data_IF_169324381590
#
_entry.id   IF_169324381590
#
_cell.length_a   1.000
_cell.length_b   1.000
_cell.length_c   1.000
_cell.angle_alpha   90.00
_cell.angle_beta   90.00
_cell.angle_gamma   90.00
#
_symmetry.space_group_name_H-M   'P 1'
#
loop_
_entity.id
_entity.type
_entity.pdbx_description
1 polymer ?
#
# COMPACT_ATOMS: atom_id res chain seq x y z
N UNK A 1 -25.37 -19.16 -10.34
CA UNK A 1 -25.28 -18.98 -9.43
C UNK A 1 -23.93 -18.26 -8.68
N UNK A 2 -24.27 -17.07 -8.27
CA UNK A 2 -22.84 -16.31 -7.77
C UNK A 2 -21.88 -17.35 -6.83
N UNK A 3 -20.73 -17.54 -6.79
CA UNK A 3 -19.62 -18.15 -5.96
C UNK A 3 -19.83 -17.40 -5.36
N UNK A 4 -20.13 -17.63 -3.69
CA UNK A 4 -19.60 -16.93 -2.66
C UNK A 4 -18.11 -16.71 -2.60
N UNK A 5 -18.03 -15.15 -1.94
CA UNK A 5 -16.68 -15.05 -2.02
C UNK A 5 -15.90 -15.77 -0.91
N UNK A 6 -14.49 -15.86 -1.14
CA UNK A 6 -13.54 -16.83 -0.10
C UNK A 6 -13.63 -16.03 1.41
N UNK A 7 -13.91 -16.20 2.32
CA UNK A 7 -13.49 -15.59 3.49
C UNK A 7 -11.74 -16.13 3.70
N UNK A 8 -10.77 -15.31 4.54
CA UNK A 8 -9.82 -15.41 4.58
C UNK A 8 -9.63 -16.50 5.50
N UNK A 9 -10.43 -17.13 6.28
CA UNK A 9 -10.22 -18.21 6.94
C UNK A 9 -9.96 -19.95 5.77
N UNK A 10 -10.90 -19.56 4.72
CA UNK A 10 -10.79 -20.68 3.69
C UNK A 10 -9.62 -20.87 3.10
N UNK A 11 -9.07 -19.07 2.50
CA UNK A 11 -8.23 -18.62 1.71
C UNK A 11 -6.65 -19.16 2.73
N UNK A 12 -7.04 -18.95 4.02
CA UNK A 12 -5.84 -19.59 4.64
C UNK A 12 -5.60 -20.81 5.02
N UNK A 13 -6.81 -21.30 4.80
CA UNK A 13 -6.44 -22.99 4.71
C UNK A 13 -5.92 -23.63 3.99
N UNK A 14 -6.47 -23.39 2.42
CA UNK A 14 -6.12 -23.56 1.65
C UNK A 14 -4.40 -23.16 1.23
N UNK A 15 -4.34 -21.69 1.54
CA UNK A 15 -2.23 -21.49 1.61
C UNK A 15 -1.53 -22.23 2.27
N UNK A 16 -2.36 -22.69 3.76
CA UNK A 16 -1.51 -23.51 4.59
C UNK A 16 -1.73 -25.06 3.84
N UNK A 17 -2.55 -25.30 3.67
CA UNK A 17 -2.72 -26.66 2.63
C UNK A 17 -1.63 -26.95 1.24
N UNK A 18 -0.93 -25.53 0.72
CA UNK A 18 -0.50 -25.69 -0.18
C UNK A 18 1.27 -25.50 -0.05
N UNK A 19 1.95 -25.59 -1.23
CA UNK A 19 3.32 -25.87 -1.07
C UNK A 19 3.86 -24.70 0.00
N UNK A 20 3.40 -23.84 0.69
CA UNK A 20 3.99 -22.38 1.47
C UNK A 20 3.33 -22.07 2.80
N UNK A 21 3.13 -23.29 3.49
CA UNK A 21 1.89 -22.76 4.57
C UNK A 21 1.80 -24.13 5.26
N UNK A 22 2.87 -25.36 5.75
CA UNK A 22 2.95 -26.56 6.07
C UNK A 22 3.10 -25.97 8.08
N UNK A 23 3.31 -25.03 8.48
CA UNK A 23 3.58 -24.08 9.38
C UNK A 23 2.30 -23.74 10.46
N UNK A 24 2.14 -23.33 11.59
CA UNK A 24 0.63 -23.20 12.35
C UNK A 24 1.27 -21.93 11.93
N UNK A 25 -0.41 -21.15 11.73
CA UNK A 25 -0.53 -19.39 11.66
C UNK A 25 0.30 -18.43 12.55
N UNK A 26 0.77 -19.00 13.31
CA UNK A 26 1.37 -17.77 14.74
C UNK A 26 2.82 -17.89 14.20
N UNK A 27 3.43 -18.99 13.35
CA UNK A 27 5.09 -18.94 13.01
C UNK A 27 5.08 -18.56 11.37
N UNK A 28 4.28 -17.97 11.09
CA UNK A 28 3.97 -17.55 9.27
C UNK A 28 4.74 -16.16 9.29
N UNK A 29 5.57 -16.39 8.47
CA UNK A 29 6.52 -15.06 8.54
C UNK A 29 5.45 -14.16 7.43
N UNK A 30 5.48 -14.90 6.09
CA UNK A 30 5.19 -14.30 4.65
C UNK A 30 3.61 -15.19 4.48
N UNK A 31 2.74 -14.87 4.04
CA UNK A 31 1.76 -15.46 3.56
C UNK A 31 1.39 -14.52 2.47
N UNK A 32 1.17 -15.16 1.77
CA UNK A 32 0.31 -15.15 -0.09
C UNK A 32 -0.52 -15.13 -0.72
N UNK A 33 -2.34 -14.46 -0.08
CA UNK A 33 -3.17 -14.81 -0.68
C UNK A 33 -3.92 -13.64 -2.04
N UNK A 34 -2.85 -14.26 -3.08
CA UNK A 34 -3.10 -13.44 -3.98
C UNK A 34 -4.12 -14.30 -5.09
N UNK A 35 -4.97 -13.42 -5.57
CA UNK A 35 -5.17 -14.06 -7.14
C UNK A 35 -6.56 -15.08 -7.32
N UNK A 36 -7.12 -14.92 -5.29
CA UNK A 36 -7.69 -16.54 -5.34
C UNK A 36 -9.10 -16.39 -6.34
N UNK A 37 -9.89 -17.45 -6.47
CA UNK A 37 -11.18 -17.64 -7.28
C UNK A 37 -11.89 -18.68 -6.07
N UNK A 38 -13.32 -18.49 -5.97
CA UNK A 38 -14.09 -16.74 -5.87
C UNK A 38 -12.58 -15.89 -5.10
N UNK A 39 -12.74 -14.41 -5.13
CA UNK A 39 -11.75 -13.31 -5.22
C UNK A 39 -12.28 -13.15 -3.06
N UNK A 40 -11.66 -12.83 -2.25
CA UNK A 40 -11.90 -12.40 -0.69
C UNK A 40 -12.29 -10.85 -1.19
N UNK A 41 -13.61 -11.04 -0.73
CA UNK A 41 -13.87 -9.62 -0.41
C UNK A 41 -14.07 -8.39 0.63
N UNK A 42 -13.91 -8.80 1.56
CA UNK A 42 -13.16 -8.78 3.24
C UNK A 42 -12.30 -9.08 3.83
N UNK A 43 -11.12 -8.26 4.55
CA UNK A 43 -10.68 -9.02 5.58
C UNK A 43 -11.51 -9.43 6.93
N UNK A 44 -11.42 -10.76 7.25
CA UNK A 44 -12.01 -11.60 8.37
C UNK A 44 -10.71 -11.17 9.71
N UNK A 45 -11.24 -11.35 10.70
CA UNK A 45 -10.71 -11.96 12.34
C UNK A 45 -9.47 -13.12 12.29
N UNK A 46 -9.77 -13.86 11.19
CA UNK A 46 -8.60 -14.89 11.37
C UNK A 46 -6.92 -14.60 11.04
N UNK A 47 -7.05 -12.66 10.34
CA UNK A 47 -5.74 -12.65 9.94
C UNK A 47 -5.15 -12.18 11.52
N UNK A 48 -5.94 -12.45 12.55
CA UNK A 48 -5.42 -11.96 14.15
C UNK A 48 -4.03 -12.97 14.48
N UNK A 49 -4.34 -14.57 13.88
CA UNK A 49 -3.84 -15.23 13.93
C UNK A 49 -2.42 -15.08 13.79
N UNK A 50 -1.84 -14.18 12.57
CA UNK A 50 -0.84 -13.91 12.23
C UNK A 50 0.53 -13.45 12.83
N UNK A 51 0.48 -13.39 14.05
CA UNK A 51 1.20 -12.84 15.45
C UNK A 51 2.75 -12.48 14.67
N UNK A 52 3.78 -13.25 13.76
CA UNK A 52 4.95 -13.19 13.38
C UNK A 52 4.80 -12.98 11.81
N UNK A 53 3.58 -12.49 11.11
CA UNK A 53 3.60 -12.48 9.74
C UNK A 53 4.11 -10.96 9.19
N UNK A 54 5.76 -10.91 8.72
CA UNK A 54 5.94 -9.99 8.69
C UNK A 54 5.57 -8.86 6.82
N UNK A 55 5.32 -10.13 5.81
CA UNK A 55 4.68 -10.01 4.88
C UNK A 55 3.49 -10.62 4.14
N UNK A 56 2.55 -9.84 4.07
CA UNK A 56 0.86 -9.98 3.44
C UNK A 56 0.91 -9.83 2.91
N UNK A 57 0.50 -10.40 1.49
CA UNK A 57 0.14 -10.00 0.17
C UNK A 57 -1.26 -10.47 0.13
N UNK A 58 -2.32 -9.57 -0.43
CA UNK A 58 -3.92 -9.57 -0.42
C UNK A 58 -3.82 -9.00 -1.74
N UNK A 59 -3.27 -8.87 -2.77
CA UNK A 59 -3.39 -8.65 -3.98
C UNK A 59 -4.50 -9.32 -5.07
N UNK A 60 -5.05 -8.63 -6.04
CA UNK A 60 -6.16 -9.15 -6.87
C UNK A 60 -7.25 -9.93 -6.36
N UNK A 61 -7.49 -9.29 -5.66
CA UNK A 61 -9.06 -9.04 -4.77
C UNK A 61 -9.66 -8.56 -4.69
N UNK A 62 -10.96 -8.70 -4.10
CA UNK A 62 -12.37 -7.36 -4.12
C UNK A 62 -12.40 -6.77 -2.78
N UNK A 63 -11.56 -6.62 -2.38
CA UNK A 63 -11.18 -5.64 -1.21
C UNK A 63 -11.90 -4.33 -1.19
N UNK A 64 -12.90 -4.11 -0.61
CA UNK A 64 -13.30 -2.30 -0.36
C UNK A 64 -12.69 -1.79 0.85
N UNK A 65 -12.53 -2.74 1.78
CA UNK A 65 -11.71 -1.57 2.93
C UNK A 65 -10.77 -2.40 3.68
N UNK A 66 -9.96 -1.79 4.32
CA UNK A 66 -9.01 -2.12 5.30
C UNK A 66 -9.51 -2.28 6.68
N UNK A 67 -9.50 -3.71 7.40
CA UNK A 67 -10.09 -4.10 8.80
C UNK A 67 -9.08 -5.08 8.71
N UNK A 68 -9.35 -5.41 10.31
CA UNK A 68 -9.09 -6.58 11.19
C UNK A 68 -7.58 -7.12 11.07
N UNK A 69 -6.81 -5.65 11.04
CA UNK A 69 -4.88 -5.91 10.65
C UNK A 69 -4.61 -5.92 12.68
N UNK A 70 -5.60 -6.22 13.17
CA UNK A 70 -5.52 -6.16 14.99
C UNK A 70 -4.93 -7.54 15.10
N UNK A 71 -3.63 -7.70 15.83
CA UNK A 71 -2.78 -9.38 15.69
C UNK A 71 -1.67 -9.19 14.74
N UNK A 72 -1.26 -8.30 13.87
CA UNK A 72 -0.12 -7.93 12.97
C UNK A 72 0.86 -7.26 13.70
N UNK A 73 1.34 -7.87 14.52
CA UNK A 73 2.17 -6.70 15.46
C UNK A 73 3.26 -6.66 14.89
N UNK A 74 3.94 -7.50 13.89
CA UNK A 74 5.24 -7.78 13.26
C UNK A 74 5.07 -7.32 11.95
N UNK A 75 4.11 -6.66 11.01
CA UNK A 75 3.67 -6.58 9.44
C UNK A 75 4.87 -5.49 9.10
N UNK A 76 5.61 -5.79 8.68
CA UNK A 76 6.68 -4.43 7.51
C UNK A 76 6.13 -4.58 5.99
N UNK A 77 5.39 -5.33 5.49
CA UNK A 77 4.90 -5.00 3.96
C UNK A 77 3.52 -5.67 4.06
N UNK A 78 2.74 -5.01 3.21
CA UNK A 78 1.41 -5.13 3.08
C UNK A 78 1.11 -4.86 1.27
N UNK A 79 0.96 -5.94 0.63
CA UNK A 79 0.36 -5.74 -0.40
C UNK A 79 -1.32 -6.01 -0.58
N UNK A 80 -1.66 -5.09 -1.09
CA UNK A 80 -2.88 -4.91 -1.46
C UNK A 80 -3.07 -3.99 -3.12
N UNK A 81 -2.17 -4.83 -4.16
CA UNK A 81 -2.33 -4.03 -5.60
C UNK A 81 -4.03 -4.65 -5.87
N UNK A 82 -4.56 -4.30 -6.94
CA UNK A 82 -5.40 -4.56 -7.61
C UNK A 82 -6.77 -5.11 -6.68
N UNK A 83 -7.34 -4.05 -5.95
CA UNK A 83 -8.17 -4.35 -4.98
C UNK A 83 -9.81 -3.17 -5.34
N UNK A 84 -10.32 -3.03 -4.40
CA UNK A 84 -11.43 -1.81 -4.78
C UNK A 84 -11.60 -1.23 -3.53
N UNK A 85 -10.13 -0.36 -2.91
CA UNK A 85 -9.96 0.01 -1.81
C UNK A 85 -10.07 1.55 -2.19
N UNK A 86 -10.96 2.13 -1.29
CA UNK A 86 -11.50 3.64 -1.33
C UNK A 86 -10.73 4.84 -0.65
N UNK A 87 -10.32 4.04 0.45
CA UNK A 87 -9.79 4.67 1.77
C UNK A 87 -8.43 3.95 2.45
N UNK A 88 -7.47 4.58 2.79
CA UNK A 88 -6.16 4.27 3.63
C UNK A 88 -6.77 4.48 5.04
N UNK A 89 -8.04 3.68 6.11
CA UNK A 89 -8.34 3.79 7.30
C UNK A 89 -8.08 2.20 7.90
N UNK A 90 -8.07 2.48 9.07
CA UNK A 90 -7.60 1.15 10.06
C UNK A 90 -6.13 0.58 9.86
N UNK A 91 -5.44 1.39 9.60
CA UNK A 91 -3.83 1.05 9.58
C UNK A 91 -2.72 1.14 11.06
N UNK A 92 -3.98 1.91 11.65
CA UNK A 92 -3.35 2.34 13.14
C UNK A 92 -2.94 1.18 13.90
N UNK A 93 -3.30 -0.22 13.41
CA UNK A 93 -2.44 -1.70 14.31
C UNK A 93 -0.95 -1.83 13.72
N UNK A 94 -0.86 -1.08 12.52
CA UNK A 94 0.41 -1.71 12.34
C UNK A 94 0.99 -0.57 11.60
N UNK A 95 0.60 0.51 12.10
CA UNK A 95 1.35 2.16 12.16
C UNK A 95 2.84 2.29 12.47
N UNK A 96 3.50 1.55 13.50
CA UNK A 96 4.71 1.21 14.35
C UNK A 96 5.61 0.79 13.71
N UNK A 97 5.08 -0.70 12.66
CA UNK A 97 5.72 -1.69 11.80
C UNK A 97 5.96 -1.30 10.59
N UNK A 98 4.80 -1.19 9.72
CA UNK A 98 4.74 -1.07 8.02
C UNK A 98 5.71 -0.60 7.73
N UNK A 99 6.46 -0.95 6.94
CA UNK A 99 7.53 -0.01 6.33
C UNK A 99 7.10 -0.49 4.40
N UNK A 100 6.62 -0.90 4.04
CA UNK A 100 6.12 -1.36 2.89
C UNK A 100 4.85 -1.43 2.58
N UNK A 101 4.09 -0.33 1.51
CA UNK A 101 2.85 -0.77 1.32
C UNK A 101 2.61 -0.21 0.12
N UNK A 102 1.88 -1.46 -0.87
CA UNK A 102 1.64 -1.49 -2.19
C UNK A 102 0.34 -1.80 -2.04
N UNK A 103 -0.69 -0.60 -2.74
CA UNK A 103 -2.17 -0.34 -3.02
C UNK A 103 -2.22 0.12 -4.37
N UNK A 104 -1.32 -0.24 -5.43
CA UNK A 104 -1.65 -0.23 -6.93
C UNK A 104 -2.88 -0.73 -7.22
N UNK A 105 -3.04 0.10 -7.85
CA UNK A 105 -4.88 0.01 -8.85
C UNK A 105 -5.84 -0.50 -7.84
N UNK A 106 -6.11 0.39 -7.43
CA UNK A 106 -7.18 0.79 -5.97
C UNK A 106 -8.15 2.34 -6.39
N UNK A 107 -8.88 2.31 -5.64
CA UNK A 107 -9.99 3.52 -5.81
C UNK A 107 -9.67 4.74 -4.71
N UNK A 108 -8.14 4.90 -4.23
CA UNK A 108 -8.20 5.79 -3.39
C UNK A 108 -7.85 6.77 -3.82
N UNK A 109 -8.91 8.21 -3.09
CA UNK A 109 -8.72 9.06 -3.52
C UNK A 109 -8.23 10.11 -1.98
N UNK A 110 -7.98 9.41 -1.30
CA UNK A 110 -7.55 10.17 0.11
C UNK A 110 -6.65 9.12 0.65
N UNK A 111 -5.47 10.02 1.17
CA UNK A 111 -4.29 9.29 1.95
C UNK A 111 -4.40 9.68 3.51
N UNK A 112 -5.34 10.16 3.88
CA UNK A 112 -5.57 10.44 5.37
C UNK A 112 -5.74 9.10 5.87
N UNK A 113 -4.33 9.48 7.26
CA UNK A 113 -4.35 8.04 8.34
C UNK A 113 -2.91 7.41 7.96
N UNK A 114 -2.52 7.74 6.84
CA UNK A 114 -0.91 7.48 6.26
C UNK A 114 0.02 7.78 7.28
N UNK A 115 -0.46 9.03 7.83
CA UNK A 115 0.39 10.15 8.47
C UNK A 115 1.10 9.22 9.61
N UNK A 116 0.23 8.19 9.95
CA UNK A 116 0.35 7.49 11.25
C UNK A 116 1.29 6.96 10.85
N UNK A 117 1.48 6.03 9.97
CA UNK A 117 2.62 4.90 9.91
C UNK A 117 4.24 5.69 9.46
N UNK A 118 4.60 5.91 10.46
CA UNK A 118 6.14 6.67 10.64
C UNK A 118 7.37 5.84 10.20
N UNK A 119 7.56 4.46 10.29
CA UNK A 119 8.10 3.85 9.82
C UNK A 119 8.12 3.07 8.16
N UNK A 120 6.97 3.91 7.65
CA UNK A 120 6.78 3.51 6.12
C UNK A 120 7.84 3.89 5.40
N UNK A 121 8.74 2.99 4.39
CA UNK A 121 9.84 3.18 3.60
C UNK A 121 9.35 3.64 2.29
N UNK A 122 8.68 2.71 1.73
CA UNK A 122 8.01 2.43 0.35
C UNK A 122 6.57 2.67 0.24
N UNK A 123 5.76 3.65 -0.50
CA UNK A 123 4.35 3.87 -0.59
C UNK A 123 4.50 3.31 -2.21
N UNK A 124 3.72 2.48 -2.73
CA UNK A 124 3.36 2.18 -3.87
C UNK A 124 1.75 2.58 -4.62
N UNK A 125 1.13 3.55 -4.36
CA UNK A 125 -0.41 3.83 -4.76
C UNK A 125 -0.27 4.11 -6.21
N UNK A 126 0.25 3.50 -7.55
CA UNK A 126 -0.09 3.90 -9.06
C UNK A 126 -1.32 3.33 -8.96
N UNK A 127 -1.93 3.76 -10.12
CA UNK A 127 -3.42 4.08 -11.40
C UNK A 127 -4.72 3.72 -9.90
N UNK A 128 -4.21 5.38 -8.56
CA UNK A 128 -5.35 5.63 -8.12
C UNK A 128 -5.90 6.93 -8.05
N UNK A 129 -6.96 7.31 -7.02
CA UNK A 129 -7.75 8.58 -7.49
C UNK A 129 -7.13 9.47 -7.09
N UNK A 130 -5.87 9.84 -6.58
CA UNK A 130 -5.15 10.75 -6.26
C UNK A 130 -5.33 12.11 -6.98
N UNK A 131 -5.99 13.27 -6.48
CA UNK A 131 -5.97 14.27 -7.58
C UNK A 131 -5.42 16.03 -6.60
N UNK A 132 -5.32 15.67 -5.29
CA UNK A 132 -5.01 16.86 -4.79
C UNK A 132 -4.08 17.04 -4.24
N UNK A 133 -2.80 18.08 -4.62
CA UNK A 133 -1.78 18.13 -3.49
C UNK A 133 -1.84 18.21 -2.37
N UNK A 134 -2.99 18.01 -1.58
CA UNK A 134 -2.92 18.14 -0.07
C UNK A 134 -2.52 16.69 0.21
N UNK A 135 -2.75 15.72 -0.54
CA UNK A 135 -2.25 14.40 -0.19
C UNK A 135 -1.41 14.28 -0.18
N UNK A 136 -0.37 14.70 -1.06
CA UNK A 136 0.77 14.32 -1.28
C UNK A 136 1.44 15.08 -0.02
N UNK A 137 1.26 16.25 0.49
CA UNK A 137 1.51 17.16 1.47
C UNK A 137 1.53 16.44 2.66
N UNK A 138 0.34 14.91 3.05
CA UNK A 138 0.27 14.54 4.23
C UNK A 138 1.52 13.60 3.93
N UNK A 139 2.09 12.94 3.05
CA UNK A 139 3.43 11.85 3.12
C UNK A 139 4.66 13.05 3.66
N UNK A 140 3.97 14.09 3.51
CA UNK A 140 5.81 15.13 4.26
C UNK A 140 5.75 14.69 5.61
N UNK A 141 4.94 13.77 6.12
CA UNK A 141 4.84 13.65 7.72
C UNK A 141 5.70 12.41 7.89
N UNK A 142 6.02 12.00 6.93
CA UNK A 142 6.82 10.36 6.82
C UNK A 142 7.58 10.55 6.80
N UNK A 143 8.90 10.53 8.06
CA UNK A 143 10.26 10.87 7.95
C UNK A 143 10.70 10.04 6.94
N UNK A 144 11.03 8.52 6.68
CA UNK A 144 11.50 7.75 6.38
C UNK A 144 10.58 7.35 5.02
N UNK A 145 9.72 7.93 4.81
CA UNK A 145 9.54 8.02 2.88
C UNK A 145 10.48 8.10 1.97
N UNK A 146 11.08 6.96 1.44
CA UNK A 146 12.26 7.09 0.41
C UNK A 146 12.18 6.68 -0.97
N UNK A 147 10.81 5.51 -0.94
CA UNK A 147 10.16 5.74 -2.33
C UNK A 147 8.77 5.82 -2.69
N UNK A 148 8.26 6.95 -3.33
CA UNK A 148 7.49 6.45 -3.93
C UNK A 148 6.58 6.44 -5.54
N UNK A 149 5.44 6.27 -5.61
CA UNK A 149 4.38 5.70 -6.74
C UNK A 149 3.42 6.08 -7.11
N UNK A 150 3.28 7.43 -7.74
CA UNK A 150 1.97 8.05 -7.84
C UNK A 150 1.51 7.88 -9.50
N UNK A 151 2.62 7.28 -9.95
CA UNK A 151 2.00 7.00 -11.72
C UNK A 151 0.75 6.53 -11.98
N UNK A 152 -0.34 7.06 -12.80
CA UNK A 152 -2.02 6.70 -13.14
C UNK A 152 -2.64 7.53 -12.22
N UNK A 153 -2.42 8.14 -11.23
CA UNK A 153 -3.39 8.83 -10.84
C UNK A 153 -4.06 10.13 -11.52
N UNK A 154 -5.17 10.62 -11.04
CA UNK A 154 -5.31 12.16 -11.64
C UNK A 154 -4.64 13.48 -11.76
N UNK A 155 -3.29 13.54 -10.21
CA UNK A 155 -2.66 14.58 -10.09
C UNK A 155 -1.55 14.01 -11.46
N UNK A 156 -0.73 13.20 -11.33
CA UNK A 156 0.31 12.82 -12.16
C UNK A 156 -0.85 12.57 -13.96
N UNK A 157 -1.59 12.35 -14.03
CA UNK A 157 -2.20 12.32 -15.31
C UNK A 157 -2.21 13.55 -16.12
N UNK A 158 -3.12 14.94 -15.42
CA UNK A 158 -2.71 16.07 -15.49
C UNK A 158 -1.68 17.08 -15.84
N UNK A 159 -0.40 16.56 -15.15
CA UNK A 159 1.22 17.00 -15.43
C UNK A 159 1.40 16.25 -16.38
N UNK A 160 1.25 15.14 -16.68
CA UNK A 160 1.61 13.60 -17.54
C UNK A 160 1.38 14.58 -19.04
N UNK A 161 -0.07 14.82 -19.26
CA UNK A 161 -0.98 15.35 -20.60
C UNK A 161 -0.20 16.39 -21.03
N UNK A 162 0.06 17.18 -19.79
CA UNK A 162 0.34 18.94 -20.29
C UNK A 162 2.37 19.19 -20.54
N UNK A 163 2.81 17.75 -20.64
CA UNK A 163 4.05 17.36 -20.67
C UNK A 163 4.77 18.32 -19.61
N UNK A 164 4.55 18.42 -18.92
CA UNK A 164 4.93 19.17 -17.48
C UNK A 164 5.60 17.84 -16.25
N UNK A 165 5.83 16.70 -16.78
CA UNK A 165 6.41 15.66 -15.63
C UNK A 165 7.83 15.79 -14.73
N UNK A 166 8.91 17.01 -15.92
CA UNK A 166 9.71 17.64 -14.61
C UNK A 166 9.24 18.32 -13.49
N UNK A 167 8.46 19.50 -13.89
CA UNK A 167 8.22 20.44 -12.78
C UNK A 167 7.49 19.47 -11.93
N UNK A 168 6.14 18.56 -12.13
CA UNK A 168 6.14 18.13 -10.94
C UNK A 168 7.04 16.67 -10.51
N UNK A 169 7.83 16.20 -10.67
CA UNK A 169 8.65 15.63 -9.96
C UNK A 169 9.26 16.87 -9.23
N UNK A 170 9.56 17.87 -9.29
CA UNK A 170 10.39 19.16 -8.65
C UNK A 170 9.40 19.45 -7.24
N UNK A 171 8.16 19.20 -7.55
CA UNK A 171 6.58 20.33 -6.95
C UNK A 171 6.46 18.71 -6.28
N UNK A 172 6.83 17.67 -5.99
CA UNK A 172 6.71 16.63 -5.50
C UNK A 172 7.95 16.63 -4.29
N UNK A 173 9.07 16.67 -4.96
CA UNK A 173 10.20 17.00 -3.82
C UNK A 173 10.69 18.05 -3.02
N UNK A 174 9.51 18.94 -2.98
CA UNK A 174 9.57 20.04 -1.98
C UNK A 174 8.97 19.92 -1.08
N UNK A 175 7.79 19.08 -1.18
CA UNK A 175 6.75 18.45 -0.11
C UNK A 175 6.59 17.31 0.34
N UNK A 176 7.78 16.33 -0.40
CA UNK A 176 8.21 15.43 0.58
C UNK A 176 10.09 15.25 0.21
N UNK A 177 10.92 15.88 0.50
CA UNK A 177 12.66 15.84 0.35
C UNK A 177 13.33 14.33 0.64
N UNK A 178 12.51 13.95 1.55
CA UNK A 178 12.94 12.36 1.79
C UNK A 178 13.06 11.39 0.84
N UNK A 179 12.76 11.45 0.05
CA UNK A 179 12.48 10.62 -1.05
C UNK A 179 13.82 10.39 -2.04
N UNK A 180 14.28 9.08 -2.03
CA UNK A 180 15.24 8.78 -2.81
C UNK A 180 14.97 8.45 -4.42
N UNK A 181 13.37 7.48 -4.39
CA UNK A 181 12.96 7.18 -5.86
C UNK A 181 11.27 7.64 -6.05
N UNK A 182 11.57 8.35 -7.09
CA UNK A 182 10.23 8.68 -7.49
C UNK A 182 9.49 7.86 -9.03
N UNK A 183 8.41 7.68 -8.47
CA UNK A 183 7.67 7.16 -10.09
C UNK A 183 8.80 6.12 -11.31
N UNK A 184 9.47 5.26 -9.87
CA UNK A 184 10.18 4.26 -10.93
C UNK A 184 11.82 4.65 -11.05
N UNK A 185 11.69 6.00 -10.98
CA UNK A 185 13.15 7.02 -11.47
C UNK A 185 13.90 7.12 -10.29
N UNK A 186 15.01 6.92 -9.87
CA UNK A 186 15.80 7.69 -8.55
C UNK A 186 15.72 9.45 -8.48
N UNK A 187 15.75 10.19 -7.82
CA UNK A 187 15.54 11.32 -7.75
C UNK A 187 17.54 11.99 -7.68
N UNK A 188 17.48 12.89 -8.99
CA UNK A 188 18.45 12.90 -9.47
C UNK A 188 19.07 14.17 -8.26
N UNK A 189 20.22 15.08 -8.13
CA UNK A 189 21.10 15.88 -7.27
C UNK A 189 20.14 17.26 -7.87
N UNK A 190 20.26 17.03 -8.80
CA UNK A 190 19.63 18.31 -9.99
C UNK A 190 18.01 18.60 -9.58
N UNK A 191 17.05 17.56 -9.69
CA UNK A 191 15.98 17.79 -9.12
C UNK A 191 15.78 18.21 -7.67
N UNK A 192 16.63 17.27 -7.00
CA UNK A 192 16.96 17.65 -5.32
C UNK A 192 17.02 19.14 -4.87
N UNK A 193 17.80 19.84 -6.05
CA UNK A 193 18.53 21.18 -5.62
C UNK A 193 17.15 22.42 -6.18
N UNK A 194 16.82 22.23 -7.57
CA UNK A 194 15.50 22.63 -7.69
C UNK A 194 14.41 22.12 -6.43
N UNK A 195 13.67 21.73 -6.06
CA UNK A 195 13.04 21.56 -5.15
C UNK A 195 13.24 22.08 -3.82
N UNK A 196 14.92 22.83 -3.52
CA UNK A 196 14.97 23.47 -2.82
C UNK A 196 15.16 25.24 -2.65
N UNK A 197 15.08 25.04 -4.19
CA UNK A 197 14.94 26.80 -4.70
C UNK A 197 13.09 27.08 -4.71
#
# INVERSE_FOLDING_TARGET
MAAKATPCKDALAKWAAGPGGGAPLDALERVELCGLCPPIEKMDSSLAGLKRCRHLALSTNNLDKIGNLAGLEALESLSLGRNCIKKLENLEAVAGTLQQLWVSYNQIDRLAGIEKCIQLRVLYASNNRIKDWAEVERLAALPLLEHLLLIGNPLYCEWRDNNALPQYRVEVLKRVPTLKKLDGQPVDVEEREAARK
#
